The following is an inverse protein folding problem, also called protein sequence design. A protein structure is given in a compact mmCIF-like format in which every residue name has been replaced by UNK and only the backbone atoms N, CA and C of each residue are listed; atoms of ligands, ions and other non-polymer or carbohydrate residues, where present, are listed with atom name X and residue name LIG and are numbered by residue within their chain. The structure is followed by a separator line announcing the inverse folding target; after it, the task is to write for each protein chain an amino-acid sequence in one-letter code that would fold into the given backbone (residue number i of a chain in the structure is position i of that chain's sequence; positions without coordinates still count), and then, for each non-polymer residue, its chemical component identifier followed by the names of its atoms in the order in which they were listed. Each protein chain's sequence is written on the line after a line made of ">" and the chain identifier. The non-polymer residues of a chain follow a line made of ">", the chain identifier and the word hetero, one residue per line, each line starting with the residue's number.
data_IF_886495622892
#
_entry.id   IF_886495622892
#
_cell.length_a   1.000
_cell.length_b   1.000
_cell.length_c   1.000
_cell.angle_alpha   90.00
_cell.angle_beta   90.00
_cell.angle_gamma   90.00
#
_symmetry.space_group_name_H-M   'P 1'
#
loop_
_entity.id
_entity.type
_entity.pdbx_description
1 polymer ?
#
# COMPACT_ATOMS: atom_id res chain seq x y z
N UNK A 1 -55.07 10.72 21.56
CA UNK A 1 -54.22 10.08 22.68
C UNK A 1 -52.96 10.24 21.25
N UNK A 2 -52.63 11.01 20.68
CA UNK A 2 -51.68 10.72 19.72
C UNK A 2 -51.02 11.84 19.06
N UNK A 3 -50.30 12.75 20.51
CA UNK A 3 -49.35 13.76 19.90
C UNK A 3 -48.03 13.85 20.67
N UNK A 4 -47.71 13.04 21.39
CA UNK A 4 -46.22 12.69 21.71
C UNK A 4 -45.30 12.03 20.55
N UNK A 5 -45.34 11.52 19.40
CA UNK A 5 -44.76 10.58 18.72
C UNK A 5 -44.64 11.91 17.80
N UNK A 6 -44.63 13.17 17.25
CA UNK A 6 -44.17 13.99 16.12
C UNK A 6 -43.10 14.43 16.89
N UNK A 7 -43.39 14.91 18.07
CA UNK A 7 -42.17 16.40 18.92
C UNK A 7 -41.15 15.17 18.93
N UNK A 8 -41.44 14.18 18.89
CA UNK A 8 -39.84 12.89 19.21
C UNK A 8 -39.11 12.58 17.99
N UNK A 9 -39.45 12.69 16.88
CA UNK A 9 -38.73 12.57 15.64
C UNK A 9 -38.21 14.29 15.15
N UNK A 10 -38.78 15.44 15.51
CA UNK A 10 -38.01 16.44 15.44
C UNK A 10 -37.13 16.65 16.22
N UNK A 11 -36.66 16.15 17.55
CA UNK A 11 -35.27 16.15 18.14
C UNK A 11 -34.81 15.66 17.84
N UNK A 12 -34.67 14.06 17.18
CA UNK A 12 -33.96 13.18 16.98
C UNK A 12 -33.26 13.77 15.64
N UNK A 13 -34.24 14.77 14.25
CA UNK A 13 -33.44 15.02 13.14
C UNK A 13 -32.81 16.37 13.87
N UNK A 14 -32.92 17.31 14.62
CA UNK A 14 -32.50 18.45 15.52
C UNK A 14 -30.70 17.70 15.53
N UNK A 15 -31.08 16.35 16.21
CA UNK A 15 -29.78 16.37 17.36
C UNK A 15 -28.53 15.57 16.04
N UNK A 16 -29.36 14.72 14.98
CA UNK A 16 -28.41 14.44 13.96
C UNK A 16 -27.84 15.30 13.29
N UNK A 17 -28.87 16.67 12.93
CA UNK A 17 -27.99 17.66 12.31
C UNK A 17 -27.26 18.76 13.01
N UNK A 18 -27.22 18.33 14.72
CA UNK A 18 -26.23 19.13 15.20
C UNK A 18 -24.86 18.21 15.44
N UNK A 19 -25.42 17.17 15.55
CA UNK A 19 -23.93 15.91 15.29
C UNK A 19 -22.92 16.04 13.80
N UNK A 20 -23.68 16.04 12.78
CA UNK A 20 -23.34 16.21 11.73
C UNK A 20 -22.10 17.72 11.31
N UNK A 21 -23.05 18.45 12.25
CA UNK A 21 -22.49 19.77 11.99
C UNK A 21 -21.12 20.29 13.01
N UNK A 22 -21.53 19.41 14.11
CA UNK A 22 -20.38 19.38 15.12
C UNK A 22 -19.23 19.12 14.40
N UNK A 23 -19.23 17.28 13.65
CA UNK A 23 -18.46 16.95 12.98
C UNK A 23 -17.59 17.56 11.44
N UNK A 24 -18.70 17.84 10.97
CA UNK A 24 -18.34 18.71 9.82
C UNK A 24 -17.14 20.42 10.90
N UNK A 25 -17.39 20.91 11.49
CA UNK A 25 -16.55 21.91 11.98
C UNK A 25 -15.22 21.25 13.25
N UNK A 26 -15.43 20.01 13.29
CA UNK A 26 -13.97 19.45 13.80
C UNK A 26 -13.02 19.06 12.76
N UNK A 27 -13.45 18.09 11.42
CA UNK A 27 -13.15 18.35 10.38
C UNK A 27 -12.62 19.39 9.66
N UNK A 28 -12.92 19.99 9.48
CA UNK A 28 -12.86 21.91 9.61
C UNK A 28 -11.62 22.11 10.22
N UNK A 29 -11.64 22.16 11.20
CA UNK A 29 -10.60 22.51 12.42
C UNK A 29 -9.20 21.37 12.63
N UNK A 30 -9.70 20.25 11.88
CA UNK A 30 -8.53 19.62 11.89
C UNK A 30 -7.74 19.62 10.56
N UNK A 31 -8.59 19.87 9.22
CA UNK A 31 -7.89 20.33 7.89
C UNK A 31 -7.26 21.51 8.36
N UNK A 32 -7.84 22.96 9.21
CA UNK A 32 -7.34 24.28 9.20
C UNK A 32 -6.01 23.92 10.10
N UNK A 33 -5.37 23.06 10.87
CA UNK A 33 -4.48 22.91 12.01
C UNK A 33 -3.55 22.25 10.83
N UNK A 34 -3.56 21.21 10.03
CA UNK A 34 -2.67 20.73 9.24
C UNK A 34 -2.72 21.30 8.48
N UNK A 35 -3.10 22.35 7.75
CA UNK A 35 -2.80 23.52 6.78
C UNK A 35 -2.34 24.55 7.56
N UNK A 36 -2.03 24.90 8.51
CA UNK A 36 -1.67 26.18 9.27
C UNK A 36 -0.07 25.55 9.52
N UNK A 37 0.18 24.20 10.05
CA UNK A 37 1.10 23.68 10.21
C UNK A 37 1.86 23.27 8.87
N UNK A 38 1.55 23.21 7.35
CA UNK A 38 2.22 23.12 6.74
C UNK A 38 2.97 24.36 6.25
N UNK A 39 1.86 25.49 6.14
CA UNK A 39 2.18 26.58 6.04
C UNK A 39 3.06 27.32 6.82
N UNK A 40 3.32 27.42 8.15
CA UNK A 40 4.18 27.42 8.63
C UNK A 40 5.45 26.68 8.58
N UNK A 41 5.59 25.47 8.54
CA UNK A 41 6.52 24.44 7.91
C UNK A 41 7.38 24.98 6.62
N UNK A 42 6.43 25.82 5.66
CA UNK A 42 6.97 26.02 4.61
C UNK A 42 7.23 27.59 4.82
N UNK A 43 7.15 28.38 5.58
CA UNK A 43 7.50 29.97 6.03
C UNK A 43 8.54 29.18 6.95
N UNK A 44 8.92 28.61 7.47
CA UNK A 44 10.17 28.27 8.51
C UNK A 44 10.95 27.76 7.48
N UNK A 45 10.60 26.61 6.57
CA UNK A 45 11.75 26.28 5.42
C UNK A 45 12.31 27.14 4.35
N UNK A 46 11.23 28.37 4.12
CA UNK A 46 11.42 29.13 2.96
C UNK A 46 12.54 29.97 3.84
N UNK A 47 12.13 30.67 4.98
CA UNK A 47 12.80 31.86 5.55
C UNK A 47 14.58 31.44 6.17
N UNK A 48 14.51 29.92 6.55
CA UNK A 48 15.66 28.95 6.65
C UNK A 48 16.88 28.86 5.58
N UNK A 49 16.46 28.11 4.78
CA UNK A 49 16.80 27.59 3.40
C UNK A 49 17.08 28.42 2.07
N UNK A 50 16.71 29.52 2.45
CA UNK A 50 17.18 30.40 1.27
C UNK A 50 16.60 29.94 -1.13
N UNK A 51 15.60 29.13 -0.69
CA UNK A 51 14.97 29.05 -1.89
C UNK A 51 14.02 29.43 -1.83
N UNK A 52 14.62 30.54 -2.94
CA UNK A 52 13.52 31.76 -3.28
C UNK A 52 11.78 31.03 -3.55
N UNK A 53 11.40 32.15 -2.46
CA UNK A 53 9.85 32.22 -2.97
C UNK A 53 9.56 31.84 -4.13
N UNK A 54 10.10 32.14 -5.24
CA UNK A 54 9.73 31.49 -6.81
C UNK A 54 9.25 30.19 -6.83
N UNK A 55 10.36 29.24 -6.39
CA UNK A 55 10.05 27.78 -6.49
C UNK A 55 9.06 27.68 -5.63
N UNK A 56 8.74 28.53 -4.52
CA UNK A 56 7.69 28.12 -3.51
C UNK A 56 6.30 28.71 -4.50
N UNK A 57 6.11 29.25 -4.90
CA UNK A 57 5.13 29.99 -6.14
C UNK A 57 4.94 29.59 -7.39
N UNK A 58 5.97 28.84 -8.27
CA UNK A 58 6.02 27.66 -9.22
C UNK A 58 5.13 27.01 -8.56
N UNK A 59 6.09 25.92 -7.73
CA UNK A 59 5.02 24.83 -6.96
C UNK A 59 3.52 25.00 -6.82
N UNK A 60 3.14 26.27 -6.04
CA UNK A 60 1.89 25.99 -6.17
C UNK A 60 1.29 26.74 -7.16
N UNK A 61 1.57 27.45 -7.61
CA UNK A 61 0.78 27.69 -9.02
C UNK A 61 0.57 26.40 -10.08
N UNK A 62 1.30 25.51 -9.87
CA UNK A 62 1.36 24.28 -10.66
C UNK A 62 0.36 23.63 -9.95
N UNK A 63 0.12 22.98 -8.48
CA UNK A 63 -0.77 22.58 -8.08
C UNK A 63 -1.81 23.40 -8.08
N UNK A 64 -2.04 24.45 -7.90
CA UNK A 64 -3.06 25.44 -8.27
C UNK A 64 -4.53 24.62 -9.90
N UNK A 65 -3.37 24.69 -10.74
CA UNK A 65 -3.59 24.57 -12.25
C UNK A 65 -4.03 22.81 -12.11
N UNK A 66 -3.24 22.24 -11.70
CA UNK A 66 -3.20 20.52 -11.56
C UNK A 66 -5.23 20.09 -10.78
N UNK A 67 -4.98 20.92 -9.69
CA UNK A 67 -6.45 21.01 -9.16
C UNK A 67 -8.14 21.64 -9.79
N UNK A 68 -7.28 22.77 -10.40
CA UNK A 68 -8.25 23.52 -11.46
C UNK A 68 -8.49 22.51 -12.95
N UNK A 69 -7.24 21.74 -13.41
CA UNK A 69 -7.53 21.08 -14.90
C UNK A 69 -7.99 19.65 -14.33
N UNK A 70 -8.10 19.11 -12.81
CA UNK A 70 -8.79 18.08 -12.41
C UNK A 70 -10.15 18.18 -12.28
N UNK A 71 -10.63 19.83 -11.87
CA UNK A 71 -11.88 20.37 -11.49
C UNK A 71 -12.74 20.20 -12.92
N UNK A 72 -11.68 20.84 -13.99
CA UNK A 72 -12.09 21.24 -15.06
C UNK A 72 -12.67 19.95 -15.95
N UNK A 73 -11.89 18.68 -15.57
CA UNK A 73 -11.92 17.55 -16.29
C UNK A 73 -12.32 16.16 -15.55
N UNK A 74 -13.25 16.76 -14.14
CA UNK A 74 -13.33 16.10 -13.87
C UNK A 74 -15.51 15.49 -13.72
N UNK A 75 -15.87 16.04 -14.45
CA UNK A 75 -17.48 15.74 -14.91
C UNK A 75 -17.21 15.04 -16.38
N UNK A 76 -16.26 15.08 -17.28
CA UNK A 76 -15.82 14.39 -18.24
C UNK A 76 -15.23 12.86 -18.06
N UNK A 77 -14.71 12.72 -16.58
CA UNK A 77 -14.06 11.86 -16.36
C UNK A 77 -15.46 10.93 -15.81
N UNK A 78 -16.18 11.73 -15.06
CA UNK A 78 -17.08 10.80 -14.32
C UNK A 78 -18.31 10.02 -15.47
N UNK A 79 -18.31 11.49 -16.86
CA UNK A 79 -19.20 10.62 -17.93
C UNK A 79 -18.88 9.46 -18.79
N UNK A 80 -17.16 9.67 -18.70
CA UNK A 80 -16.52 8.22 -19.37
C UNK A 80 -16.33 7.09 -18.33
N UNK A 81 -15.99 7.42 -17.36
CA UNK A 81 -16.55 6.58 -16.10
C UNK A 81 -18.06 5.69 -15.94
N UNK A 82 -18.72 6.59 -15.84
CA UNK A 82 -20.52 6.39 -16.26
C UNK A 82 -20.21 5.48 -17.66
N UNK A 83 -19.88 6.09 -18.88
CA UNK A 83 -19.87 4.90 -20.00
C UNK A 83 -18.90 3.89 -19.80
N UNK A 84 -17.97 3.77 -19.61
CA UNK A 84 -17.13 2.93 -19.20
C UNK A 84 -18.10 1.86 -18.26
N UNK A 85 -18.10 2.41 -17.51
CA UNK A 85 -19.10 1.47 -15.97
C UNK A 85 -20.53 0.67 -17.03
N UNK A 86 -21.08 1.44 -17.65
CA UNK A 86 -22.33 1.23 -18.21
C UNK A 86 -21.62 0.00 -19.41
N UNK A 87 -20.84 0.16 -20.36
CA UNK A 87 -20.47 -1.09 -21.31
C UNK A 87 -19.76 -1.91 -20.34
N UNK A 88 -18.93 -1.87 -19.11
CA UNK A 88 -18.87 -2.75 -18.64
C UNK A 88 -19.87 -3.56 -17.99
N UNK A 89 -20.72 -2.88 -17.45
CA UNK A 89 -22.12 -2.82 -16.67
C UNK A 89 -22.91 -3.90 -17.73
N UNK A 90 -22.95 -3.75 -19.11
CA UNK A 90 -23.72 -4.15 -19.79
C UNK A 90 -22.77 -5.16 -20.88
N UNK A 91 -21.81 -5.51 -20.84
CA UNK A 91 -21.26 -6.47 -21.51
C UNK A 91 -20.81 -7.64 -19.75
N UNK A 92 -20.85 -6.95 -18.74
CA UNK A 92 -21.15 -7.99 -17.15
C UNK A 92 -22.31 -8.27 -16.72
N UNK A 93 -23.69 -8.01 -17.10
CA UNK A 93 -24.71 -8.29 -16.36
C UNK A 93 -24.84 -9.95 -17.24
N UNK A 94 -24.06 -10.67 -17.56
CA UNK A 94 -23.84 -11.94 -17.81
C UNK A 94 -22.85 -12.66 -16.80
N UNK A 95 -22.72 -13.05 -15.89
CA UNK A 95 -21.74 -14.10 -14.64
C UNK A 95 -20.64 -13.15 -14.64
N UNK A 96 -19.87 -11.95 -14.46
CA UNK A 96 -18.72 -11.58 -14.30
C UNK A 96 -18.76 -10.45 -13.00
N UNK A 97 -18.66 -11.17 -11.44
CA UNK A 97 -17.95 -10.41 -11.18
C UNK A 97 -16.69 -9.84 -10.96
N UNK A 98 -17.22 -8.30 -9.76
CA UNK A 98 -16.21 -7.57 -9.61
C UNK A 98 -14.54 -8.33 -9.35
N UNK A 99 -13.56 -8.77 -10.52
CA UNK A 99 -12.31 -8.87 -10.24
C UNK A 99 -11.47 -8.32 -8.38
N UNK A 100 -11.06 -9.36 -8.11
CA UNK A 100 -10.75 -9.28 -6.75
C UNK A 100 -9.05 -9.49 -6.97
N UNK A 101 -8.18 -8.87 -7.09
CA UNK A 101 -6.53 -8.80 -6.94
C UNK A 101 -6.35 -9.28 -5.26
N UNK A 102 -5.62 -10.50 -5.62
CA UNK A 102 -4.84 -11.05 -4.33
C UNK A 102 -2.95 -11.28 -4.58
N UNK A 103 -2.28 -10.45 -5.78
CA UNK A 103 -1.53 -10.42 -5.93
C UNK A 103 -0.40 -10.52 -5.05
N UNK A 104 -0.86 -9.72 -3.94
CA UNK A 104 0.13 -8.80 -3.08
C UNK A 104 -0.26 -9.44 -1.31
N UNK A 105 -1.12 -10.89 -1.90
CA UNK A 105 -1.88 -11.66 -0.36
C UNK A 105 -2.83 -10.90 -0.13
N UNK A 106 -3.54 -11.58 0.86
CA UNK A 106 -4.89 -10.69 1.20
C UNK A 106 -5.84 -12.04 2.79
N UNK A 107 -7.09 -11.45 2.90
CA UNK A 107 -7.27 -12.31 4.21
C UNK A 107 -8.75 -12.52 3.05
N UNK A 108 -9.29 -13.92 3.43
CA UNK A 108 -10.44 -14.44 2.80
C UNK A 108 -11.59 -14.49 3.97
N UNK A 109 -12.53 -14.04 4.20
CA UNK A 109 -13.22 -13.65 5.74
C UNK A 109 -14.97 -14.52 5.34
N UNK A 110 -15.09 -14.89 3.85
CA UNK A 110 -16.29 -15.62 4.24
C UNK A 110 -16.33 -16.23 2.73
N UNK A 111 -17.02 -17.20 2.49
CA UNK A 111 -17.41 -18.55 1.11
C UNK A 111 -17.50 -17.49 0.46
N UNK A 112 -15.91 -17.67 -1.12
CA UNK A 112 -16.27 -17.15 -1.97
C UNK A 112 -15.41 -18.03 -3.13
N UNK A 113 -16.20 -17.71 -4.75
CA UNK A 113 -16.01 -18.49 -5.45
C UNK A 113 -14.89 -18.10 -6.56
N UNK A 114 -14.22 -18.77 -6.68
CA UNK A 114 -13.28 -18.67 -7.58
C UNK A 114 -13.36 -19.43 -9.17
N UNK A 115 -12.70 -19.09 -10.28
CA UNK A 115 -12.89 -19.93 -11.43
C UNK A 115 -11.27 -20.48 -11.32
N UNK A 116 -11.71 -22.08 -11.80
CA UNK A 116 -9.80 -22.85 -11.80
C UNK A 116 -10.15 -22.87 -13.59
N UNK A 117 -8.90 -23.56 -13.50
CA UNK A 117 -8.58 -23.94 -15.14
C UNK A 117 -9.78 -25.05 -15.62
N UNK A 118 -9.57 -24.86 -16.77
CA UNK A 118 -10.75 -26.40 -17.27
C UNK A 118 -11.97 -26.35 -16.67
N UNK A 119 -12.35 -25.16 -16.34
CA UNK A 119 -14.05 -24.38 -16.09
C UNK A 119 -14.08 -25.27 -15.25
N UNK A 120 -13.21 -25.50 -14.10
CA UNK A 120 -14.01 -25.78 -12.74
C UNK A 120 -14.12 -24.58 -12.12
N UNK A 121 -14.98 -24.67 -10.86
CA UNK A 121 -15.19 -23.61 -10.23
C UNK A 121 -14.81 -24.26 -8.52
N UNK A 122 -13.64 -22.94 -8.06
CA UNK A 122 -13.69 -23.26 -6.51
C UNK A 122 -14.16 -22.17 -5.37
N UNK A 123 -14.10 -22.90 -4.31
CA UNK A 123 -14.86 -22.40 -3.39
C UNK A 123 -14.06 -22.21 -2.26
N UNK A 124 -13.70 -20.89 -1.79
CA UNK A 124 -12.45 -20.70 -0.52
C UNK A 124 -13.49 -20.15 1.26
N UNK A 125 -12.76 -19.61 1.93
CA UNK A 125 -13.51 -18.90 3.14
C UNK A 125 -14.14 -20.05 3.66
N UNK A 126 -14.64 -21.16 3.32
CA UNK A 126 -15.30 -22.77 3.95
C UNK A 126 -15.39 -22.61 5.74
N UNK A 127 -13.65 -22.38 5.85
CA UNK A 127 -13.45 -22.74 7.26
C UNK A 127 -12.91 -21.45 8.27
N UNK A 128 -13.74 -20.58 7.79
CA UNK A 128 -13.28 -18.63 8.35
C UNK A 128 -12.19 -18.03 7.36
N UNK A 129 -11.74 -17.25 8.16
CA UNK A 129 -10.26 -16.57 7.72
C UNK A 129 -9.35 -16.89 7.61
N UNK A 130 -9.20 -17.60 5.92
CA UNK A 130 -8.33 -17.95 5.13
C UNK A 130 -6.88 -16.69 4.84
N UNK A 131 -5.75 -17.26 5.01
CA UNK A 131 -4.71 -16.20 4.22
C UNK A 131 -4.51 -16.49 2.64
N UNK A 132 -4.45 -15.47 2.13
CA UNK A 132 -3.84 -15.46 0.47
C UNK A 132 -2.52 -15.07 0.67
N UNK A 133 -1.35 -15.96 0.29
CA UNK A 133 0.10 -16.04 0.63
C UNK A 133 0.42 -15.42 -1.16
N UNK A 134 1.23 -14.24 -1.53
CA UNK A 134 1.74 -14.10 -2.38
C UNK A 134 3.43 -15.23 -2.74
N UNK A 135 2.92 -16.02 -4.31
CA UNK A 135 3.94 -16.77 -4.68
C UNK A 135 4.60 -15.83 -5.62
N UNK A 136 6.38 -16.39 -5.47
CA UNK A 136 7.21 -16.23 -6.14
C UNK A 136 8.12 -17.32 -6.82
N UNK A 137 8.37 -17.55 -8.04
CA UNK A 137 9.10 -18.50 -8.52
C UNK A 137 10.54 -17.74 -8.46
N UNK A 138 11.25 -19.26 -7.79
CA UNK A 138 12.43 -19.14 -7.75
C UNK A 138 13.97 -19.06 -9.00
N UNK A 139 15.07 -19.08 -8.70
CA UNK A 139 16.01 -19.09 -10.08
C UNK A 139 15.87 -20.88 -10.42
N UNK A 140 15.59 -21.54 -9.74
CA UNK A 140 15.36 -22.93 -9.48
C UNK A 140 14.07 -23.30 -10.64
N UNK A 141 12.80 -22.74 -10.32
CA UNK A 141 12.31 -22.63 -10.96
C UNK A 141 10.80 -23.13 -9.69
N UNK A 142 11.20 -23.60 -9.04
CA UNK A 142 10.34 -24.09 -7.79
C UNK A 142 9.41 -22.58 -7.30
N UNK A 143 8.25 -22.95 -6.87
CA UNK A 143 7.15 -22.08 -6.70
C UNK A 143 7.36 -21.54 -5.08
N UNK A 144 7.77 -20.83 -4.19
CA UNK A 144 8.06 -20.72 -2.86
C UNK A 144 7.47 -19.49 -2.70
N UNK A 145 6.82 -19.53 -1.09
CA UNK A 145 6.29 -18.43 -0.57
C UNK A 145 6.77 -16.85 -0.30
N UNK A 146 6.28 -16.14 -1.33
CA UNK A 146 7.25 -14.41 -1.03
C UNK A 146 7.07 -14.08 0.47
N UNK A 147 8.08 -13.77 1.41
CA UNK A 147 8.09 -13.28 2.10
C UNK A 147 8.43 -11.53 2.11
N UNK A 148 7.36 -10.73 2.03
CA UNK A 148 7.60 -9.40 2.37
C UNK A 148 7.58 -8.57 3.81
N UNK A 149 9.18 -8.14 3.51
CA UNK A 149 9.51 -7.56 4.86
C UNK A 149 10.75 -8.23 5.91
N UNK A 150 11.16 -9.69 5.23
CA UNK A 150 12.58 -10.07 5.78
C UNK A 150 13.52 -9.75 5.01
N UNK A 151 14.32 -8.78 5.72
CA UNK A 151 15.66 -8.18 5.36
C UNK A 151 17.16 -9.88 5.95
N UNK A 152 16.50 -10.80 5.58
CA UNK A 152 16.81 -11.71 5.90
C UNK A 152 16.83 -13.22 4.61
N UNK A 153 16.21 -13.23 3.84
CA UNK A 153 15.66 -14.52 2.35
C UNK A 153 16.46 -14.53 1.56
N UNK A 154 18.15 -14.53 1.94
CA UNK A 154 19.32 -14.28 1.21
C UNK A 154 20.57 -14.48 1.93
N UNK A 155 20.50 -13.98 3.35
CA UNK A 155 21.80 -13.71 4.47
C UNK A 155 21.68 -15.42 4.89
N UNK A 156 22.20 -15.99 3.85
CA UNK A 156 22.47 -17.52 4.46
C UNK A 156 23.70 -17.09 5.48
N UNK A 157 23.23 -18.01 6.78
CA UNK A 157 24.82 -18.32 8.30
C UNK A 157 25.75 -18.83 7.07
N UNK A 158 26.68 -17.91 7.27
CA UNK A 158 28.32 -18.34 6.77
C UNK A 158 28.74 -19.28 7.88
N UNK A 159 29.10 -20.36 8.19
CA UNK A 159 29.75 -20.38 9.36
C UNK A 159 31.61 -20.78 8.80
N UNK A 160 32.41 -20.12 9.16
CA UNK A 160 33.90 -20.67 8.41
C UNK A 160 34.51 -20.90 9.91
N UNK A 161 35.13 -22.61 9.63
CA UNK A 161 35.94 -22.85 10.50
C UNK A 161 37.33 -22.49 10.33
N UNK A 162 38.39 -22.27 10.68
CA UNK A 162 39.60 -22.19 10.41
C UNK A 162 40.72 -23.08 11.30
N UNK A 163 41.34 -23.80 10.99
CA UNK A 163 42.57 -24.50 12.21
C UNK A 163 43.69 -24.03 11.77
N UNK A 164 44.71 -23.37 12.57
CA UNK A 164 46.03 -22.88 12.22
C UNK A 164 47.15 -23.63 13.74
N UNK A 165 48.31 -24.07 12.92
CA UNK A 165 49.13 -24.81 13.81
C UNK A 165 49.73 -23.82 14.29
N UNK A 166 49.76 -22.87 13.85
CA UNK A 166 51.02 -21.90 14.45
C UNK A 166 50.45 -20.56 13.91
N UNK A 167 50.92 -19.43 14.58
CA UNK A 167 50.20 -17.55 14.38
C UNK A 167 51.04 -17.16 13.25
N UNK A 168 52.16 -17.38 13.42
CA UNK A 168 53.20 -17.17 12.15
C UNK A 168 52.14 -17.74 10.71
N UNK A 169 51.85 -18.71 10.39
CA UNK A 169 51.33 -19.32 9.36
C UNK A 169 50.12 -19.41 9.06
N UNK A 170 49.13 -18.45 10.39
CA UNK A 170 47.76 -18.00 10.07
C UNK A 170 47.92 -16.28 9.26
N UNK A 171 49.13 -15.70 9.92
CA UNK A 171 49.62 -14.48 8.95
C UNK A 171 49.74 -14.54 7.47
N UNK A 172 50.36 -15.75 7.06
CA UNK A 172 51.13 -15.86 6.08
C UNK A 172 50.02 -15.96 4.97
N UNK A 173 48.49 -16.36 5.87
CA UNK A 173 47.31 -17.09 4.57
C UNK A 173 46.35 -16.26 5.18
N UNK A 174 46.38 -15.13 5.72
CA UNK A 174 45.20 -14.33 5.71
C UNK A 174 44.97 -13.52 4.40
N UNK A 175 45.17 -13.34 3.89
CA UNK A 175 45.21 -12.69 2.35
C UNK A 175 44.14 -14.18 1.23
N UNK A 176 44.59 -14.89 1.70
CA UNK A 176 43.92 -16.57 0.52
C UNK A 176 42.45 -16.46 1.80
N UNK A 177 42.40 -16.49 3.20
CA UNK A 177 40.94 -16.68 3.94
C UNK A 177 40.99 -15.62 4.06
N UNK A 178 40.66 -14.40 3.91
CA UNK A 178 39.53 -13.15 3.22
C UNK A 178 39.32 -13.54 2.15
N UNK A 179 40.32 -13.88 0.95
CA UNK A 179 39.61 -14.02 -0.30
C UNK A 179 38.77 -15.36 -0.40
N UNK A 180 38.61 -17.05 0.31
CA UNK A 180 37.66 -17.52 0.06
C UNK A 180 36.45 -16.60 0.96
N UNK A 181 37.15 -16.11 2.13
CA UNK A 181 35.17 -15.55 2.92
C UNK A 181 34.78 -14.41 1.92
N UNK A 182 35.46 -13.83 1.24
CA UNK A 182 34.68 -12.28 0.16
C UNK A 182 33.96 -13.62 -0.87
N UNK A 183 34.45 -14.41 -1.40
CA UNK A 183 33.89 -15.49 -2.56
C UNK A 183 32.76 -16.63 -1.85
N UNK A 184 32.85 -16.68 -0.98
CA UNK A 184 31.49 -17.16 -0.29
C UNK A 184 30.71 -16.37 0.20
N UNK A 185 30.79 -15.60 0.70
CA UNK A 185 29.56 -14.29 0.60
C UNK A 185 29.45 -13.87 -0.75
N UNK A 186 29.64 -13.30 -1.46
CA UNK A 186 29.42 -13.36 -2.70
C UNK A 186 28.10 -14.50 -3.23
N UNK A 187 28.64 -15.82 -3.17
CA UNK A 187 27.84 -17.13 -3.65
C UNK A 187 26.91 -17.12 -3.03
N UNK A 188 26.69 -17.14 -1.31
CA UNK A 188 25.80 -16.99 -0.44
C UNK A 188 24.72 -15.96 -0.65
N UNK A 189 25.01 -14.91 -0.81
CA UNK A 189 24.07 -13.45 -1.37
C UNK A 189 23.54 -13.95 -3.05
N UNK A 190 23.76 -14.88 -3.48
CA UNK A 190 23.38 -15.52 -4.83
C UNK A 190 22.00 -16.17 -5.04
N UNK A 191 22.31 -17.22 -4.11
CA UNK A 191 21.45 -18.01 -3.53
C UNK A 191 21.23 -19.32 -4.57
N UNK A 192 22.99 -19.68 -4.44
CA UNK A 192 22.99 -21.26 -4.57
C UNK A 192 23.05 -22.15 -4.05
#
# INVERSE_FOLDING_TARGET
>A
MTDSVSTGRGLDDALSTSEALSRSMQDLQARSQSFGSALSGALQGAALNGKGLDTVLRGLGRRLSDIALAAALKPLENAMSGIAGSLLGSLGSGVAGKVTPFADGGVVRSPSFFSMGAGATGLMGEAGAEAILPLKRGADGALGVAMSGGSGAGSGQIVFNVTATDAASFKRSEGQITAMLARSVARGRRGV
#
